data_IF_008133856500
#
_entry.id   IF_008133856500
#
_cell.length_a   1.000
_cell.length_b   1.000
_cell.length_c   1.000
_cell.angle_alpha   90.00
_cell.angle_beta   90.00
_cell.angle_gamma   90.00
#
_symmetry.space_group_name_H-M   'P 1'
#
loop_
_entity.id
_entity.type
_entity.pdbx_description
1 polymer ?
#
# COMPACT_ATOMS: atom_id res chain seq x y z
N UNK A 1 -20.57 13.29 12.18
CA UNK A 1 -19.22 13.00 11.82
C UNK A 1 -18.51 13.13 10.70
N UNK A 2 -17.62 13.87 10.24
CA UNK A 2 -16.61 13.93 8.89
C UNK A 2 -16.04 12.51 8.97
N UNK A 3 -16.51 11.87 8.39
CA UNK A 3 -15.50 10.17 8.36
C UNK A 3 -14.09 11.06 7.44
N UNK A 4 -12.69 10.80 8.00
CA UNK A 4 -11.71 11.43 7.48
C UNK A 4 -11.45 9.93 6.38
N UNK A 5 -11.00 10.44 4.87
CA UNK A 5 -11.02 9.19 4.23
C UNK A 5 -9.40 8.91 4.42
N UNK A 6 -9.46 7.72 3.85
CA UNK A 6 -8.12 6.46 3.90
C UNK A 6 -7.11 7.47 3.54
N UNK A 7 -5.73 7.53 4.33
CA UNK A 7 -4.49 8.14 4.03
C UNK A 7 -3.34 7.53 2.75
N UNK A 8 -3.71 7.87 2.06
CA UNK A 8 -2.58 6.83 1.21
C UNK A 8 -1.66 7.49 0.63
N UNK A 9 -0.10 7.12 0.88
CA UNK A 9 1.23 7.13 1.33
C UNK A 9 2.09 6.83 -0.05
N UNK A 10 2.17 6.97 -1.07
CA UNK A 10 2.56 6.64 -2.39
C UNK A 10 3.96 6.61 -1.88
N UNK A 11 4.80 5.19 -2.60
CA UNK A 11 6.42 5.05 -2.37
C UNK A 11 7.05 6.67 -3.33
N UNK A 12 7.97 6.33 -3.72
CA UNK A 12 8.75 7.28 -4.79
C UNK A 12 8.26 7.45 -6.03
N UNK A 13 7.52 8.48 -6.65
CA UNK A 13 6.70 8.78 -7.94
C UNK A 13 8.11 7.86 -9.33
N UNK A 14 7.31 7.28 -9.98
CA UNK A 14 8.47 7.00 -11.27
C UNK A 14 7.28 6.98 -12.51
N UNK A 15 7.36 7.28 -14.02
CA UNK A 15 6.77 7.53 -14.59
C UNK A 15 7.34 6.59 -15.25
N UNK A 16 6.38 5.50 -15.74
CA UNK A 16 6.89 4.76 -17.00
C UNK A 16 7.36 5.07 -18.05
N UNK A 17 7.43 4.55 -19.16
CA UNK A 17 7.68 5.29 -20.24
C UNK A 17 6.76 5.23 -21.29
N UNK A 18 5.28 4.46 -21.14
CA UNK A 18 4.35 5.06 -21.60
C UNK A 18 3.31 5.12 -20.25
N UNK A 19 2.55 5.69 -20.77
CA UNK A 19 1.20 5.60 -19.32
C UNK A 19 0.61 4.60 -19.13
N UNK A 20 0.83 3.55 -18.90
CA UNK A 20 -0.07 2.53 -18.79
C UNK A 20 0.11 2.03 -17.40
N UNK A 21 -1.72 1.80 -16.93
CA UNK A 21 -1.59 1.14 -15.83
C UNK A 21 -1.38 0.02 -15.64
N UNK A 22 -0.50 -0.68 -14.92
CA UNK A 22 -0.61 -2.05 -14.45
C UNK A 22 -1.21 -2.74 -13.70
N UNK A 23 -2.15 -2.03 -12.56
CA UNK A 23 -3.08 -2.77 -11.99
C UNK A 23 -3.19 -3.35 -10.66
N UNK A 24 -3.66 -3.98 -10.06
CA UNK A 24 -3.82 -4.39 -8.83
C UNK A 24 -2.64 -5.51 -8.93
N UNK A 25 -3.05 -6.57 -9.42
CA UNK A 25 -1.95 -7.51 -9.56
C UNK A 25 -0.40 -7.06 -9.44
N UNK A 26 -0.05 -5.78 -10.08
CA UNK A 26 1.52 -5.17 -10.11
C UNK A 26 1.77 -4.70 -8.70
N UNK A 27 0.74 -4.11 -7.62
CA UNK A 27 0.47 -3.45 -6.94
C UNK A 27 0.41 -4.16 -5.38
N UNK A 28 1.70 -3.71 -4.19
CA UNK A 28 1.27 -4.38 -2.93
C UNK A 28 0.82 -3.00 -2.45
N UNK A 29 0.02 -3.67 -1.14
CA UNK A 29 0.27 -2.29 -0.08
C UNK A 29 0.38 -3.18 1.30
N UNK A 30 1.06 -2.25 2.16
CA UNK A 30 1.83 -2.41 3.43
C UNK A 30 1.40 -1.52 4.21
N UNK A 31 1.35 -1.57 5.77
CA UNK A 31 0.97 -0.47 6.67
C UNK A 31 2.34 -0.55 7.48
N UNK A 32 2.66 1.08 8.20
CA UNK A 32 3.80 1.34 9.64
C UNK A 32 4.72 1.66 9.35
N UNK A 33 5.36 2.11 7.80
CA UNK A 33 6.01 2.91 7.91
C UNK A 33 7.52 1.64 7.37
N UNK A 34 7.57 0.93 7.21
CA UNK A 34 8.59 -0.37 7.13
C UNK A 34 9.32 -0.46 5.68
N UNK A 35 8.35 -0.43 4.45
CA UNK A 35 8.96 -0.12 3.15
C UNK A 35 9.09 1.00 2.72
N UNK A 36 10.27 0.75 1.16
CA UNK A 36 9.89 1.63 0.39
C UNK A 36 10.08 0.95 -1.14
N UNK A 37 9.64 2.14 -2.19
CA UNK A 37 9.77 1.18 -3.39
C UNK A 37 8.87 2.46 -3.52
N UNK A 38 8.74 2.38 -6.12
CA UNK A 38 8.37 2.94 -6.43
C UNK A 38 6.77 2.76 -6.85
N UNK A 39 6.25 4.21 -7.37
CA UNK A 39 4.58 3.57 -8.25
C UNK A 39 4.90 4.78 -8.89
N UNK A 40 3.98 4.68 -9.92
CA UNK A 40 3.50 5.71 -11.20
C UNK A 40 2.56 6.49 -10.35
N UNK A 41 2.24 7.88 -11.74
CA UNK A 41 0.90 8.65 -10.58
C UNK A 41 -0.33 7.84 -11.38
N UNK A 42 0.12 6.90 -12.56
CA UNK A 42 -1.59 6.79 -13.40
C UNK A 42 -2.07 5.52 -12.04
N UNK A 43 -1.12 4.34 -11.83
CA UNK A 43 -1.62 3.91 -10.77
C UNK A 43 -2.00 4.11 -9.62
N UNK A 44 -1.36 5.36 -9.23
CA UNK A 44 -1.38 5.86 -7.71
C UNK A 44 -3.16 6.65 -8.49
N UNK A 45 -3.19 7.93 -9.22
CA UNK A 45 -4.50 8.12 -9.47
C UNK A 45 -6.01 6.94 -9.71
N UNK A 46 -5.37 5.90 -9.83
CA UNK A 46 -6.54 4.59 -10.32
C UNK A 46 -6.67 4.75 -8.94
N UNK A 47 -5.77 3.73 -8.07
CA UNK A 47 -5.93 3.29 -6.49
C UNK A 47 -6.29 4.25 -5.34
N UNK A 48 -6.40 5.39 -6.29
CA UNK A 48 -7.06 6.62 -5.12
C UNK A 48 -8.48 6.44 -5.44
N UNK A 49 -8.94 6.48 -6.69
CA UNK A 49 -10.40 6.58 -7.02
C UNK A 49 -10.80 4.98 -6.41
N UNK A 50 -10.22 3.62 -6.83
CA UNK A 50 -10.80 2.75 -6.28
C UNK A 50 -10.86 2.95 -4.49
N UNK A 51 -10.09 3.51 -3.69
CA UNK A 51 -10.22 3.46 -2.75
C UNK A 51 -11.14 4.16 -2.45
N UNK A 52 -11.50 5.59 -3.38
CA UNK A 52 -12.60 6.06 -2.23
C UNK A 52 -14.36 5.45 -2.88
N UNK A 53 -14.12 4.58 -3.66
CA UNK A 53 -15.24 3.77 -3.92
C UNK A 53 -15.56 2.59 -3.02
N UNK A 54 -14.49 2.09 -2.68
CA UNK A 54 -14.72 0.94 -1.77
C UNK A 54 -15.25 0.69 -0.23
N UNK A 55 -15.72 -0.09 -0.21
CA UNK A 55 -16.27 -0.46 1.15
C UNK A 55 -15.87 -1.44 2.24
N UNK A 56 -14.46 -1.90 1.69
CA UNK A 56 -13.90 -2.82 3.03
C UNK A 56 -13.62 -2.10 4.10
N UNK A 57 -13.54 -3.47 5.22
CA UNK A 57 -13.44 -2.89 6.59
C UNK A 57 -12.16 -1.97 6.79
N UNK A 58 -12.29 -0.93 7.97
CA UNK A 58 -10.71 -0.47 8.45
C UNK A 58 -10.25 0.07 7.54
N UNK A 59 -10.72 0.52 6.38
CA UNK A 59 -10.19 1.64 5.14
C UNK A 59 -9.86 2.79 6.15
N UNK A 60 -11.11 3.32 6.49
CA UNK A 60 -11.35 4.62 7.14
C UNK A 60 -10.53 5.28 8.19
N UNK A 61 -9.67 5.69 8.33
CA UNK A 61 -8.53 6.52 9.01
C UNK A 61 -7.51 5.58 9.41
N UNK A 62 -7.58 4.73 8.35
CA UNK A 62 -6.22 3.89 8.12
C UNK A 62 -5.33 4.68 6.80
N UNK A 63 -3.47 4.71 7.16
CA UNK A 63 -2.92 4.79 6.56
C UNK A 63 -2.21 3.69 5.45
N UNK A 64 -2.31 3.95 4.82
CA UNK A 64 -1.46 2.50 3.54
C UNK A 64 -0.94 3.46 2.83
N UNK A 65 -0.12 2.14 2.60
CA UNK A 65 1.46 2.56 1.54
C UNK A 65 1.26 1.59 0.18
N UNK A 66 1.85 2.51 -1.09
CA UNK A 66 1.87 1.59 -2.10
C UNK A 66 3.05 1.71 -2.84
N UNK A 67 3.31 0.78 -3.43
CA UNK A 67 4.38 -0.33 -4.19
C UNK A 67 3.98 -0.76 -5.31
N UNK A 68 5.08 -0.65 -6.54
CA UNK A 68 5.17 -1.93 -7.14
C UNK A 68 5.58 -3.08 -6.65
N UNK A 69 4.99 -4.08 -6.65
CA UNK A 69 5.29 -5.92 -6.33
C UNK A 69 7.01 -6.09 -6.31
N UNK A 70 7.65 -5.64 -7.32
CA UNK A 70 8.94 -5.79 -7.57
C UNK A 70 9.98 -4.69 -6.89
N UNK A 71 9.32 -3.26 -7.10
CA UNK A 71 10.82 -2.72 -6.41
C UNK A 71 10.71 -2.46 -4.55
N UNK A 72 10.14 -3.16 -4.12
CA UNK A 72 9.57 -2.99 -2.42
C UNK A 72 11.13 -3.80 -2.08
N UNK A 73 11.43 -2.59 -1.11
CA UNK A 73 12.71 -2.59 0.05
C UNK A 73 12.12 -2.63 1.00
N UNK A 74 12.86 -3.10 2.34
CA UNK A 74 12.68 -2.21 3.59
C UNK A 74 13.15 -1.33 4.03
N UNK A 75 12.79 -0.03 4.63
CA UNK A 75 13.56 1.44 4.45
C UNK A 75 14.67 1.40 5.24
N UNK A 76 15.00 0.29 6.52
CA UNK A 76 15.62 -0.10 7.27
C UNK A 76 16.18 -1.26 7.49
N UNK A 77 18.04 -2.09 8.32
CA UNK A 77 17.81 -3.23 8.14
C UNK A 77 16.88 -3.73 9.07
N UNK A 78 16.78 -3.40 10.09
CA UNK A 78 15.67 -3.82 11.30
C UNK A 78 14.40 -4.64 10.88
N UNK A 79 13.96 -4.21 9.79
CA UNK A 79 12.79 -5.23 9.34
C UNK A 79 12.73 -5.69 8.39
N UNK A 80 14.14 -5.94 8.19
CA UNK A 80 14.61 -7.61 7.07
C UNK A 80 14.52 -8.91 7.70
N UNK A 81 14.52 -8.90 9.30
CA UNK A 81 13.84 -10.41 9.46
C UNK A 81 12.39 -10.63 9.93
N UNK A 82 11.74 -9.38 10.09
CA UNK A 82 10.16 -9.06 10.17
C UNK A 82 9.31 -9.05 9.09
N UNK A 83 10.22 -8.94 7.93
CA UNK A 83 9.60 -9.30 6.78
C UNK A 83 10.03 -10.77 6.21
N UNK A 84 11.23 -11.07 6.56
CA UNK A 84 11.29 -12.28 6.20
C UNK A 84 10.46 -13.55 6.86
N UNK A 85 9.84 -13.41 7.93
CA UNK A 85 9.07 -14.28 8.79
C UNK A 85 7.82 -13.53 8.98
N UNK A 86 7.02 -12.96 7.61
CA UNK A 86 5.71 -12.42 7.51
C UNK A 86 5.21 -11.69 8.88
N UNK A 87 6.06 -11.27 9.84
CA UNK A 87 4.93 -10.20 10.84
C UNK A 87 4.53 -9.56 10.52
N UNK A 88 5.35 -8.55 9.43
CA UNK A 88 4.38 -7.40 8.69
C UNK A 88 3.43 -7.60 7.79
N UNK A 89 2.39 -7.57 7.78
CA UNK A 89 1.61 -7.72 6.46
C UNK A 89 1.79 -7.00 4.78
N UNK A 90 2.16 -7.88 4.41
CA UNK A 90 1.83 -7.32 2.21
C UNK A 90 1.11 -7.76 1.89
N UNK A 91 0.11 -7.20 1.67
CA UNK A 91 -1.24 -7.23 0.68
C UNK A 91 -1.14 -7.09 -0.61
N UNK A 92 -1.66 -8.31 -1.09
CA UNK A 92 -1.90 -8.66 -2.81
C UNK A 92 -3.14 -9.36 -3.41
N UNK A 93 -3.46 -8.71 -4.62
CA UNK A 93 -4.31 -9.16 -4.94
C UNK A 93 -4.56 -8.60 -6.43
N UNK A 94 -5.67 -10.00 -7.33
CA UNK A 94 -5.71 -9.69 -8.60
C UNK A 94 -7.04 -8.77 -9.01
N UNK A 95 -7.29 -8.11 -8.22
CA UNK A 95 -9.16 -7.25 -7.60
C UNK A 95 -8.38 -6.35 -6.69
N UNK A 96 -8.81 -4.93 -6.86
CA UNK A 96 -8.99 -3.81 -5.82
C UNK A 96 -9.56 -4.71 -4.66
N UNK A 97 -10.48 -4.82 -4.61
CA UNK A 97 -11.16 -5.62 -3.24
C UNK A 97 -10.31 -6.63 -2.39
N UNK A 98 -9.55 -7.83 -3.45
CA UNK A 98 -8.44 -7.94 -2.64
C UNK A 98 -7.31 -7.66 -2.48
N UNK A 99 -6.40 -6.72 -3.07
CA UNK A 99 -5.28 -5.83 -2.66
C UNK A 99 -5.75 -4.93 -1.33
N UNK A 100 -7.49 -4.90 -1.23
CA UNK A 100 -7.72 -3.87 0.37
C UNK A 100 -8.19 -5.00 1.41
N UNK A 101 -8.11 -6.36 1.13
CA UNK A 101 -9.08 -6.95 2.42
C UNK A 101 -8.70 -7.40 3.56
N UNK A 102 -7.57 -7.11 3.83
CA UNK A 102 -6.54 -7.36 5.19
C UNK A 102 -6.62 -6.16 5.78
N UNK A 103 -6.82 -5.07 6.07
CA UNK A 103 -6.14 -3.55 6.21
C UNK A 103 -6.49 -3.29 7.82
N UNK A 104 -5.43 -3.53 8.58
CA UNK A 104 -5.54 -3.69 9.86
C UNK A 104 -5.54 -2.31 10.17
N UNK A 105 -6.86 -1.71 11.38
CA UNK A 105 -6.03 -0.36 12.27
C UNK A 105 -5.19 -0.76 12.75
N UNK A 106 -4.66 0.67 13.54
CA UNK A 106 -3.60 1.26 14.22
C UNK A 106 -2.34 0.66 14.12
N UNK A 107 -1.56 -0.17 13.17
CA UNK A 107 -0.50 -0.14 12.82
C UNK A 107 0.69 0.59 12.70
N UNK A 108 1.15 0.49 13.90
CA UNK A 108 2.81 1.06 13.69
C UNK A 108 3.99 0.39 14.56
N UNK A 109 4.88 -0.20 13.44
CA UNK A 109 5.97 -0.49 14.19
C UNK A 109 7.50 0.50 14.03
N UNK A 110 7.24 1.95 14.61
CA UNK A 110 8.06 2.64 15.20
C UNK A 110 7.44 2.80 16.87
N UNK A 111 6.55 2.58 16.85
CA UNK A 111 6.56 2.61 18.59
C UNK A 111 6.50 1.09 19.69
N UNK A 112 7.13 0.11 18.77
CA UNK A 112 7.39 -0.81 19.48
C UNK A 112 8.96 -1.37 20.01
#
# INVERSE_FOLDING_TARGET
IVSRAPGLRPGGLEEPKKNEILGPSALEISQGDVLAGIVSRADLAEVTVELALSNVANLRNTALELYYTDSVQPCEGRFKPLLSNGAIPRLHGDTYEELFRDIQPNIDFYKS
#
